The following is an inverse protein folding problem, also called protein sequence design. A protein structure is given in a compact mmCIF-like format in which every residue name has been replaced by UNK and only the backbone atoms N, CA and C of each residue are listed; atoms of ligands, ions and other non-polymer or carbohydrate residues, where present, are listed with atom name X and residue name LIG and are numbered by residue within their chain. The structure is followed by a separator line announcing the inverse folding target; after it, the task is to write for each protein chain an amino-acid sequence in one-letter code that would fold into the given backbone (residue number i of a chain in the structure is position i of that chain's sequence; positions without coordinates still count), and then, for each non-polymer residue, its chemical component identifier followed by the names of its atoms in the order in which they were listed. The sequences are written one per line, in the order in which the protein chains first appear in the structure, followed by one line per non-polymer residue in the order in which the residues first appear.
data_IF_161010897156
#
_entry.id   IF_161010897156
#
_cell.length_a   1.000
_cell.length_b   1.000
_cell.length_c   1.000
_cell.angle_alpha   90.00
_cell.angle_beta   90.00
_cell.angle_gamma   90.00
#
_symmetry.space_group_name_H-M   'P 1'
#
loop_
_entity.id
_entity.type
_entity.pdbx_description
1 polymer ?
#
# COMPACT_ATOMS: atom_id res chain seq x y z
N UNK A 1 20.36 10.28 -24.70
CA UNK A 1 20.39 8.78 -23.54
C UNK A 1 19.78 9.44 -22.40
N UNK A 2 18.47 9.91 -21.64
CA UNK A 2 18.74 10.76 -20.40
C UNK A 2 17.91 9.28 -19.62
N UNK A 3 17.30 8.05 -20.12
CA UNK A 3 16.54 6.98 -19.05
C UNK A 3 17.67 6.12 -18.57
N UNK A 4 18.89 6.19 -19.01
CA UNK A 4 19.76 5.29 -17.87
C UNK A 4 20.56 6.14 -16.97
N UNK A 5 20.53 7.39 -16.36
CA UNK A 5 21.10 8.68 -15.46
C UNK A 5 19.42 8.18 -14.49
N UNK A 6 18.71 8.26 -14.52
CA UNK A 6 17.37 7.70 -13.78
C UNK A 6 17.29 6.36 -13.53
N UNK A 7 17.13 5.64 -14.10
CA UNK A 7 17.61 3.84 -13.86
C UNK A 7 19.00 4.08 -12.74
N UNK A 8 19.84 4.61 -13.01
CA UNK A 8 21.17 4.54 -12.03
C UNK A 8 20.80 5.50 -10.84
N UNK A 9 20.07 6.09 -10.99
CA UNK A 9 20.07 7.28 -9.48
C UNK A 9 19.14 6.53 -8.63
N UNK A 10 18.01 5.67 -8.91
CA UNK A 10 17.38 4.28 -8.36
C UNK A 10 17.73 3.18 -8.15
N UNK A 11 18.65 2.91 -8.76
CA UNK A 11 19.35 1.70 -8.23
C UNK A 11 20.46 2.38 -6.70
N UNK A 12 21.10 3.47 -7.35
CA UNK A 12 21.75 4.03 -6.35
C UNK A 12 20.78 4.38 -5.20
N UNK A 13 19.93 4.87 -5.25
CA UNK A 13 18.64 5.20 -3.93
C UNK A 13 18.72 3.44 -3.03
N UNK A 14 18.12 2.61 -3.86
CA UNK A 14 17.73 1.78 -3.43
C UNK A 14 18.90 0.57 -2.26
N UNK A 15 20.33 0.79 -3.22
CA UNK A 15 21.27 0.52 -2.71
C UNK A 15 21.83 0.79 -1.12
N UNK A 16 21.40 2.68 -1.05
CA UNK A 16 21.66 2.96 0.18
C UNK A 16 20.95 2.37 1.26
N UNK A 17 19.73 2.36 1.12
CA UNK A 17 18.23 2.24 1.99
C UNK A 17 18.88 0.45 2.48
N UNK A 18 19.57 0.15 1.74
CA UNK A 18 19.43 -1.87 1.71
C UNK A 18 20.73 -1.64 3.05
N UNK A 19 21.96 -0.63 2.47
CA UNK A 19 23.22 -0.70 3.56
C UNK A 19 22.52 0.08 5.04
N UNK A 20 21.54 0.67 4.72
CA UNK A 20 21.44 1.46 6.32
C UNK A 20 20.38 0.21 7.41
N UNK A 21 19.81 -0.58 6.29
CA UNK A 21 18.89 -1.53 6.97
C UNK A 21 19.83 -2.78 7.40
N UNK A 22 21.31 -3.05 6.78
CA UNK A 22 21.95 -4.52 7.32
C UNK A 22 22.78 -3.94 8.65
N UNK A 23 22.83 -2.20 8.18
CA UNK A 23 24.27 -1.91 9.79
C UNK A 23 23.00 -2.19 11.14
N UNK A 24 21.58 -2.36 11.17
CA UNK A 24 21.08 -2.23 12.26
C UNK A 24 20.72 -3.57 12.69
N UNK A 25 21.73 -4.73 11.85
CA UNK A 25 21.22 -6.34 12.41
C UNK A 25 22.58 -6.55 13.10
N UNK A 26 22.92 -6.43 13.98
CA UNK A 26 24.34 -6.93 15.27
C UNK A 26 24.44 -6.58 16.09
N UNK A 27 22.99 -6.98 17.03
CA UNK A 27 23.51 -7.06 18.41
C UNK A 27 24.20 -8.01 18.94
N UNK A 28 25.47 -8.70 19.36
CA UNK A 28 25.54 -9.67 20.50
C UNK A 28 25.74 -9.53 21.85
N UNK A 29 25.74 -9.58 22.79
CA UNK A 29 25.89 -9.13 24.20
C UNK A 29 26.70 -9.68 24.58
N UNK A 30 27.53 -8.89 25.46
CA UNK A 30 27.91 -9.38 26.87
C UNK A 30 29.90 -10.01 27.35
N UNK A 31 29.86 -8.48 28.03
CA UNK A 31 31.17 -8.41 28.49
C UNK A 31 31.74 -7.67 28.83
N UNK A 32 31.84 -7.16 30.57
CA UNK A 32 31.60 -6.30 31.72
C UNK A 32 33.17 -5.51 31.76
N UNK A 33 33.48 -4.38 32.11
CA UNK A 33 34.21 -3.78 33.03
C UNK A 33 34.34 -2.30 32.74
N UNK A 34 34.05 -1.59 33.90
CA UNK A 34 34.28 -0.15 33.91
C UNK A 34 35.39 0.77 34.00
N UNK A 35 35.18 1.80 33.31
CA UNK A 35 36.43 3.27 33.32
C UNK A 35 35.68 4.32 32.87
N UNK A 36 35.20 5.40 34.10
CA UNK A 36 34.99 6.83 33.55
C UNK A 36 35.51 7.63 32.45
N UNK A 37 34.79 8.76 31.94
CA UNK A 37 35.30 9.90 31.01
C UNK A 37 33.99 10.57 30.16
N UNK A 38 33.69 11.56 30.64
CA UNK A 38 33.25 12.94 30.05
C UNK A 38 32.16 12.95 29.79
N UNK A 39 31.19 14.00 29.73
CA UNK A 39 30.14 14.05 28.77
C UNK A 39 30.12 14.85 27.30
N UNK A 40 29.89 13.75 26.43
CA UNK A 40 29.53 14.10 25.15
C UNK A 40 28.25 14.15 24.95
N UNK A 41 27.74 15.42 24.53
CA UNK A 41 26.42 15.58 23.83
C UNK A 41 26.64 15.23 22.34
N UNK A 42 26.20 14.25 22.45
CA UNK A 42 25.44 13.82 21.12
C UNK A 42 23.91 13.55 21.30
N UNK A 43 23.11 14.85 20.74
CA UNK A 43 21.98 14.89 20.85
C UNK A 43 21.51 14.34 19.27
N UNK A 44 21.12 13.09 20.14
CA UNK A 44 20.11 11.85 18.72
C UNK A 44 19.38 12.52 18.77
N UNK A 45 18.83 13.50 17.27
CA UNK A 45 17.71 13.87 16.97
C UNK A 45 16.90 12.01 16.49
N UNK A 46 15.91 12.08 17.54
CA UNK A 46 15.40 11.15 17.28
C UNK A 46 14.97 10.97 16.04
N UNK A 47 15.40 10.65 14.64
CA UNK A 47 13.99 10.82 13.64
C UNK A 47 12.82 9.88 14.04
N UNK A 48 12.32 10.55 14.97
CA UNK A 48 10.77 10.11 15.17
C UNK A 48 10.06 9.58 14.21
N UNK A 49 10.50 8.70 13.59
CA UNK A 49 9.78 7.72 12.76
C UNK A 49 8.31 7.46 12.88
N UNK A 50 7.70 8.75 12.21
CA UNK A 50 6.14 8.66 12.39
C UNK A 50 5.61 7.79 12.56
N UNK A 51 4.71 7.31 13.50
CA UNK A 51 4.08 5.91 13.82
C UNK A 51 2.62 6.21 13.14
N UNK A 52 2.79 6.91 12.54
CA UNK A 52 1.04 6.91 11.73
C UNK A 52 1.06 6.79 10.59
N UNK A 53 0.50 5.76 10.14
CA UNK A 53 0.40 4.79 9.01
C UNK A 53 -0.07 5.71 7.47
N UNK A 54 -0.54 6.57 7.74
CA UNK A 54 -0.94 7.51 6.77
C UNK A 54 0.08 8.38 6.25
N UNK A 55 1.65 8.70 7.16
CA UNK A 55 2.43 9.59 6.49
C UNK A 55 3.46 8.31 5.71
N UNK A 56 3.52 7.11 5.78
CA UNK A 56 4.23 5.75 5.55
C UNK A 56 4.31 6.37 3.62
N UNK A 57 5.77 6.28 3.32
CA UNK A 57 6.25 6.81 1.83
C UNK A 57 5.43 5.43 0.80
N UNK A 58 5.17 4.70 1.16
CA UNK A 58 4.55 3.40 0.80
C UNK A 58 3.42 3.43 -0.07
N UNK A 59 2.25 4.88 0.79
CA UNK A 59 1.19 5.11 -0.11
C UNK A 59 1.51 6.16 -1.06
N UNK A 60 2.42 6.90 -1.18
CA UNK A 60 2.76 7.64 -2.44
C UNK A 60 3.64 6.89 -3.77
N UNK A 61 4.39 5.67 -3.22
CA UNK A 61 4.53 4.79 -4.28
C UNK A 61 3.38 4.03 -5.23
N UNK A 62 3.04 3.45 -4.18
CA UNK A 62 1.80 2.46 -4.72
C UNK A 62 0.96 3.60 -5.31
N UNK A 63 0.03 4.74 -4.85
CA UNK A 63 -0.65 5.30 -5.30
C UNK A 63 0.33 6.28 -6.92
N UNK A 64 1.21 6.27 -6.66
CA UNK A 64 2.22 7.25 -8.15
C UNK A 64 2.29 5.87 -9.38
N UNK A 65 2.64 4.53 -8.81
CA UNK A 65 2.81 3.52 -10.19
C UNK A 65 1.58 2.80 -10.49
N UNK A 66 0.73 3.40 -9.73
CA UNK A 66 -0.88 2.95 -10.33
C UNK A 66 -1.62 3.95 -11.09
N UNK A 67 -1.07 5.55 -10.74
CA UNK A 67 -1.83 5.98 -12.00
C UNK A 67 -2.33 6.47 -13.29
N UNK A 68 -3.43 6.16 -13.83
CA UNK A 68 -3.76 5.81 -15.09
C UNK A 68 -3.08 6.97 -15.63
N UNK A 69 -2.70 6.77 -17.64
CA UNK A 69 -2.04 7.50 -17.88
C UNK A 69 -2.98 8.57 -18.60
N UNK A 70 -3.78 8.91 -18.71
CA UNK A 70 -4.86 9.87 -18.93
C UNK A 70 -6.36 9.95 -18.87
N UNK A 71 -6.57 11.67 -18.69
CA UNK A 71 -7.49 12.06 -17.75
C UNK A 71 -8.70 11.53 -18.41
N UNK A 72 -8.92 11.49 -20.22
CA UNK A 72 -9.83 11.56 -20.61
C UNK A 72 -10.54 9.96 -21.14
N UNK A 73 -9.60 8.96 -20.64
CA UNK A 73 -9.83 7.83 -20.31
C UNK A 73 -10.70 7.23 -19.05
N UNK A 74 -10.26 7.91 -17.76
CA UNK A 74 -10.86 8.24 -16.79
C UNK A 74 -12.41 8.17 -16.56
N UNK A 75 -12.73 9.45 -17.53
CA UNK A 75 -14.69 9.71 -17.55
C UNK A 75 -15.35 8.71 -18.33
N UNK A 76 -14.54 8.23 -19.23
CA UNK A 76 -15.36 7.26 -20.02
C UNK A 76 -15.27 5.50 -19.56
N UNK A 77 -14.45 5.57 -18.30
CA UNK A 77 -14.16 4.17 -17.73
C UNK A 77 -14.82 4.26 -16.03
N UNK A 78 -15.61 5.25 -15.89
CA UNK A 78 -16.26 5.33 -14.27
C UNK A 78 -17.56 5.00 -14.56
N UNK A 79 -17.82 4.79 -15.36
CA UNK A 79 -19.62 3.88 -15.30
C UNK A 79 -19.31 2.46 -16.00
N UNK A 80 -17.97 1.77 -15.99
CA UNK A 80 -17.70 0.74 -16.57
C UNK A 80 -17.75 -0.41 -15.85
N UNK A 81 -19.50 -1.41 -16.02
CA UNK A 81 -19.23 -2.55 -14.80
C UNK A 81 -18.60 -3.04 -14.33
N UNK A 82 -17.88 -3.37 -12.92
CA UNK A 82 -16.96 -3.90 -12.89
C UNK A 82 -17.88 -4.92 -11.70
N UNK A 83 -17.74 -6.18 -11.35
CA UNK A 83 -17.90 -6.99 -9.96
C UNK A 83 -17.22 -5.92 -8.95
N UNK A 84 -17.72 -5.31 -8.33
CA UNK A 84 -17.30 -4.26 -7.76
C UNK A 84 -16.51 -4.75 -6.56
N UNK A 85 -15.10 -4.47 -6.16
CA UNK A 85 -14.50 -4.61 -5.02
C UNK A 85 -14.91 -3.51 -4.38
N UNK A 86 -16.63 -3.71 -3.62
CA UNK A 86 -16.89 -3.00 -2.83
C UNK A 86 -16.14 -3.52 -1.57
N UNK A 87 -15.48 -2.36 -0.88
CA UNK A 87 -15.47 -2.07 0.75
C UNK A 87 -14.59 -0.59 1.05
N UNK A 88 -14.61 0.38 0.59
CA UNK A 88 -14.61 1.61 1.04
C UNK A 88 -14.65 1.62 2.27
N UNK A 89 -14.27 2.37 3.31
CA UNK A 89 -14.53 2.68 4.53
C UNK A 89 -15.52 3.70 4.57
N UNK A 90 -16.44 2.92 5.41
CA UNK A 90 -17.70 3.60 5.43
C UNK A 90 -17.80 5.10 5.86
N UNK A 91 -18.47 6.10 5.71
CA UNK A 91 -18.22 7.08 6.04
C UNK A 91 -18.63 7.75 7.24
N UNK A 92 -19.47 6.82 8.25
CA UNK A 92 -20.03 7.13 9.21
C UNK A 92 -20.03 5.95 10.01
N UNK A 93 -19.83 5.70 11.33
CA UNK A 93 -20.18 4.69 12.13
C UNK A 93 -19.45 3.27 12.14
N UNK A 94 -18.01 3.57 11.54
CA UNK A 94 -17.21 2.66 10.98
C UNK A 94 -15.95 2.61 12.38
N UNK A 95 -15.36 1.38 13.18
CA UNK A 95 -14.56 1.20 13.73
C UNK A 95 -12.88 1.15 13.06
N UNK A 96 -11.61 1.70 13.40
CA UNK A 96 -10.65 1.71 12.51
C UNK A 96 -10.30 0.23 12.09
N UNK A 97 -10.35 -0.23 13.12
CA UNK A 97 -10.37 -2.27 13.13
C UNK A 97 -10.65 -2.42 11.49
N UNK A 98 -11.98 -2.60 11.62
CA UNK A 98 -12.95 -2.84 10.66
C UNK A 98 -12.46 -2.21 9.33
N UNK A 99 -12.28 -1.14 9.19
CA UNK A 99 -11.75 -0.25 7.77
C UNK A 99 -10.56 -0.61 7.58
N UNK A 100 -9.43 -0.85 8.42
CA UNK A 100 -7.82 -1.32 8.16
C UNK A 100 -7.84 -3.06 7.77
N UNK A 101 -9.05 -3.55 8.23
CA UNK A 101 -9.50 -5.11 7.30
C UNK A 101 -9.95 -4.92 6.25
N UNK A 102 -10.90 -4.39 6.10
CA UNK A 102 -11.56 -3.84 4.59
C UNK A 102 -10.46 -3.41 3.89
N UNK A 103 -9.39 -2.70 3.82
CA UNK A 103 -8.54 -2.21 3.10
C UNK A 103 -7.35 -3.27 2.73
N UNK A 104 -6.80 -4.26 3.94
CA UNK A 104 -6.05 -5.03 3.38
C UNK A 104 -6.96 -6.84 2.43
N UNK A 105 -8.27 -6.82 2.83
CA UNK A 105 -9.28 -7.52 1.94
C UNK A 105 -9.41 -6.89 0.62
N UNK A 106 -9.06 -5.57 0.45
CA UNK A 106 -9.28 -4.86 -0.75
C UNK A 106 -8.08 -5.15 -2.06
N UNK A 107 -6.66 -4.58 -1.03
CA UNK A 107 -5.84 -5.46 -1.60
C UNK A 107 -5.59 -6.11 -2.51
N UNK A 108 -5.79 -7.45 -0.99
CA UNK A 108 -6.38 -8.72 -1.31
C UNK A 108 -6.79 -9.48 -2.75
N UNK A 109 -7.94 -8.58 -3.13
CA UNK A 109 -9.02 -9.01 -3.94
C UNK A 109 -8.07 -8.72 -5.40
N UNK A 110 -7.34 -7.45 -5.18
CA UNK A 110 -7.11 -6.41 -6.13
C UNK A 110 -5.66 -7.30 -6.84
N UNK A 111 -5.18 -8.05 -5.72
CA UNK A 111 -3.96 -9.01 -6.85
C UNK A 111 -4.71 -9.81 -7.74
N UNK A 112 -5.74 -10.63 -7.13
CA UNK A 112 -6.65 -11.40 -8.04
C UNK A 112 -7.01 -10.52 -9.24
N UNK A 113 -7.56 -9.80 -9.18
CA UNK A 113 -8.03 -8.94 -10.83
C UNK A 113 -7.20 -7.70 -10.89
N UNK A 114 -5.98 -8.42 -10.98
CA UNK A 114 -5.16 -7.89 -11.68
C UNK A 114 -4.32 -8.86 -12.46
N UNK A 115 -4.51 -10.37 -12.08
CA UNK A 115 -4.13 -11.41 -13.07
C UNK A 115 -5.20 -11.34 -14.66
N UNK A 116 -5.99 -10.83 -14.46
CA UNK A 116 -7.18 -10.48 -15.18
C UNK A 116 -6.47 -9.08 -16.13
N UNK A 117 -5.65 -8.51 -15.57
CA UNK A 117 -4.64 -7.45 -16.57
C UNK A 117 -3.61 -7.54 -17.62
N UNK A 118 -3.29 -8.93 -16.28
CA UNK A 118 -1.41 -9.39 -16.88
C UNK A 118 -2.12 -10.57 -18.04
N UNK A 119 -3.40 -11.36 -18.68
CA UNK A 119 -3.75 -11.79 -19.30
C UNK A 119 -3.73 -10.78 -20.29
N UNK A 120 -4.70 -9.70 -20.53
CA UNK A 120 -4.59 -8.26 -21.58
C UNK A 120 -3.17 -7.74 -21.57
N UNK A 121 -2.26 -7.55 -20.64
CA UNK A 121 -1.52 -6.52 -20.96
C UNK A 121 0.06 -7.21 -19.86
N UNK A 122 0.38 -8.41 -20.32
CA UNK A 122 1.66 -8.47 -19.85
C UNK A 122 2.59 -8.02 -19.12
N UNK A 123 3.31 -7.15 -20.52
CA UNK A 123 3.92 -5.81 -19.89
C UNK A 123 3.73 -5.11 -19.14
N UNK A 124 2.72 -4.51 -18.01
CA UNK A 124 2.11 -3.14 -17.73
C UNK A 124 2.95 -2.96 -16.59
N UNK A 125 3.54 -2.24 -16.60
CA UNK A 125 4.45 -2.03 -15.65
C UNK A 125 3.71 -1.71 -13.64
N UNK A 126 2.42 -1.38 -13.88
CA UNK A 126 1.27 -1.93 -12.45
C UNK A 126 1.98 -2.82 -12.25
N UNK A 127 1.94 -3.92 -12.51
CA UNK A 127 1.87 -5.59 -12.11
C UNK A 127 2.43 -5.86 -11.18
N UNK A 128 4.54 -5.74 -11.84
CA UNK A 128 5.30 -5.78 -10.69
C UNK A 128 5.61 -5.22 -9.60
N UNK A 129 4.93 -3.11 -9.68
CA UNK A 129 5.01 -2.40 -8.77
C UNK A 129 4.04 -2.74 -7.72
N UNK A 130 3.03 -3.40 -7.84
CA UNK A 130 1.49 -3.39 -6.87
C UNK A 130 2.06 -4.75 -6.38
N UNK A 131 2.43 -5.60 -6.71
CA UNK A 131 2.99 -6.76 -6.07
C UNK A 131 3.73 -6.39 -5.01
N UNK A 132 4.85 -5.38 -4.93
CA UNK A 132 5.73 -5.45 -4.08
C UNK A 132 5.12 -4.37 -3.20
N UNK A 133 4.77 -3.22 -3.54
CA UNK A 133 4.71 -2.46 -2.67
C UNK A 133 2.91 -2.49 -1.88
N UNK A 134 1.74 -3.23 -2.50
CA UNK A 134 1.04 -3.55 -2.05
C UNK A 134 1.75 -4.68 -1.01
N UNK A 135 1.96 -5.21 -0.81
CA UNK A 135 2.90 -6.55 0.26
C UNK A 135 3.28 -5.77 1.69
N UNK A 136 4.17 -4.33 1.12
CA UNK A 136 4.42 -3.73 2.08
C UNK A 136 3.61 -3.61 2.77
N UNK A 137 2.11 -2.26 1.91
CA UNK A 137 1.13 -1.94 2.64
C UNK A 137 0.30 -2.68 3.70
N UNK A 138 -0.25 -4.13 3.31
CA UNK A 138 -0.53 -4.98 3.83
C UNK A 138 0.06 -5.67 5.15
N UNK A 139 1.62 -5.20 5.27
CA UNK A 139 1.97 -5.40 6.30
C UNK A 139 2.40 -4.60 7.39
N UNK A 140 2.31 -3.44 6.59
CA UNK A 140 2.01 -1.88 7.54
C UNK A 140 0.38 -1.94 8.47
N UNK A 141 -0.60 -2.45 7.73
CA UNK A 141 -1.56 -2.08 7.63
C UNK A 141 -2.02 -3.42 8.92
N UNK A 142 -1.47 -4.60 8.48
CA UNK A 142 -1.61 -5.60 9.40
C UNK A 142 -0.81 -5.67 11.26
N UNK A 143 0.14 -4.39 11.06
CA UNK A 143 0.69 -4.07 12.30
C UNK A 143 0.33 -3.22 12.74
N UNK A 144 -0.94 -2.42 12.71
CA UNK A 144 -1.67 -1.06 12.76
C UNK A 144 -3.19 -1.97 13.18
N UNK A 145 -3.26 -3.24 13.13
CA UNK A 145 -4.71 -4.47 13.07
C UNK A 145 -4.74 -4.82 15.01
N UNK A 146 -5.91 -5.02 15.54
CA UNK A 146 -6.01 -5.61 17.11
C UNK A 146 -5.67 -7.34 16.50
N UNK A 147 -6.94 -7.59 15.50
CA UNK A 147 -7.40 -9.15 14.88
C UNK A 147 -6.96 -9.14 13.56
N UNK A 148 -5.97 -9.11 13.32
CA UNK A 148 -4.95 -9.66 12.07
C UNK A 148 -5.41 -10.80 11.24
N UNK A 149 -5.87 -11.57 12.06
CA UNK A 149 -6.69 -13.32 11.47
C UNK A 149 -8.08 -13.46 11.02
N UNK A 150 -8.69 -11.65 11.39
CA UNK A 150 -10.03 -11.95 10.94
C UNK A 150 -9.84 -11.57 9.30
N UNK A 151 -8.79 -11.30 8.70
CA UNK A 151 -8.30 -10.94 7.63
C UNK A 151 -7.92 -12.24 6.91
N UNK A 152 -8.87 -12.83 5.67
CA UNK A 152 -8.07 -14.16 5.20
C UNK A 152 -7.76 -14.01 3.93
N UNK A 153 -6.75 -14.47 3.32
CA UNK A 153 -6.72 -14.39 1.79
C UNK A 153 -7.91 -15.09 0.68
N UNK A 154 -7.99 -14.98 -0.46
CA UNK A 154 -9.37 -15.34 -0.91
C UNK A 154 -8.47 -16.96 -1.36
N UNK A 155 -9.68 -18.01 -0.92
CA UNK A 155 -9.14 -19.21 -1.70
C UNK A 155 -9.28 -19.54 -2.87
N UNK A 156 -8.25 -20.20 -3.53
CA UNK A 156 -8.66 -20.64 -4.99
C UNK A 156 -9.66 -20.31 -5.83
N UNK A 157 -10.85 -21.13 -5.09
CA UNK A 157 -12.40 -21.02 -5.94
C UNK A 157 -12.77 -19.43 -6.32
N UNK A 158 -12.61 -18.94 -4.97
CA UNK A 158 -13.03 -17.65 -5.03
C UNK A 158 -12.51 -16.70 -5.94
N UNK A 159 -10.93 -16.56 -5.57
CA UNK A 159 -10.42 -16.27 -7.28
C UNK A 159 -10.61 -16.36 -8.64
N UNK A 160 -10.99 -17.85 -8.75
CA UNK A 160 -11.47 -18.50 -9.70
C UNK A 160 -12.82 -17.48 -10.40
N UNK A 161 -13.82 -17.68 -9.28
CA UNK A 161 -14.84 -17.20 -9.69
C UNK A 161 -14.94 -15.65 -9.63
N UNK A 162 -14.35 -14.93 -8.88
CA UNK A 162 -13.87 -13.12 -9.71
C UNK A 162 -13.37 -12.85 -10.76
N UNK A 163 -12.30 -14.09 -10.97
CA UNK A 163 -12.02 -14.18 -12.77
C UNK A 163 -13.04 -14.04 -13.97
N UNK A 164 -14.01 -15.48 -13.22
CA UNK A 164 -14.19 -16.03 -14.19
C UNK A 164 -15.94 -14.99 -14.63
N UNK A 165 -16.66 -14.04 -13.43
CA UNK A 165 -17.71 -13.27 -13.06
C UNK A 165 -16.64 -11.84 -14.27
N UNK A 166 -16.00 -12.00 -15.16
CA UNK A 166 -15.02 -10.91 -15.68
C UNK A 166 -14.80 -11.27 -17.44
N UNK A 167 -14.92 -12.70 -17.16
CA UNK A 167 -14.61 -13.39 -18.74
C UNK A 167 -15.82 -13.17 -20.03
N UNK A 168 -15.07 -12.34 -21.26
CA UNK A 168 -16.03 -12.12 -22.11
C UNK A 168 -15.22 -12.28 -23.80
N UNK A 169 -16.17 -12.93 -24.43
CA UNK A 169 -15.26 -13.35 -25.70
C UNK A 169 -14.86 -11.67 -26.52
N UNK A 170 -15.56 -10.58 -26.68
CA UNK A 170 -15.15 -9.61 -26.92
C UNK A 170 -13.83 -8.90 -26.59
N UNK A 171 -13.25 -8.50 -27.42
CA UNK A 171 -11.95 -7.54 -26.97
C UNK A 171 -11.76 -6.09 -26.79
N UNK A 172 -13.00 -5.39 -27.03
CA UNK A 172 -12.95 -4.22 -26.69
C UNK A 172 -13.54 -4.30 -25.21
N UNK A 173 -14.92 -5.15 -24.76
CA UNK A 173 -15.39 -5.14 -23.53
C UNK A 173 -13.71 -5.98 -22.74
N UNK A 174 -13.01 -6.98 -22.82
CA UNK A 174 -12.18 -7.31 -22.74
C UNK A 174 -10.61 -5.87 -21.90
N UNK A 175 -10.91 -5.06 -23.00
CA UNK A 175 -8.80 -4.23 -22.70
C UNK A 175 -9.93 -3.27 -22.02
N UNK A 176 -11.28 -2.51 -21.81
CA UNK A 176 -12.07 -1.92 -21.07
C UNK A 176 -12.14 -2.11 -19.69
N UNK A 177 -12.62 -3.70 -19.63
CA UNK A 177 -12.37 -4.06 -18.18
C UNK A 177 -11.25 -4.36 -17.63
N UNK A 178 -10.20 -4.35 -18.13
CA UNK A 178 -8.33 -4.47 -17.48
C UNK A 178 -8.26 -2.91 -17.46
N UNK A 179 -8.11 -2.04 -18.26
CA UNK A 179 -8.31 -0.39 -18.07
C UNK A 179 -9.09 0.20 -16.72
N UNK A 180 -10.36 -0.42 -16.64
CA UNK A 180 -11.03 0.17 -15.76
C UNK A 180 -11.02 -0.65 -14.26
N UNK A 181 -10.07 -2.04 -13.85
CA UNK A 181 -9.46 -2.69 -12.94
C UNK A 181 -8.76 -1.55 -12.42
N UNK A 182 -7.53 -1.03 -13.21
CA UNK A 182 -6.43 -0.50 -12.85
C UNK A 182 -7.12 0.96 -12.47
N UNK A 183 -8.12 1.74 -13.21
CA UNK A 183 -8.79 2.95 -12.61
C UNK A 183 -9.21 2.61 -11.07
N UNK A 184 -9.91 1.69 -11.14
CA UNK A 184 -10.50 1.09 -9.66
C UNK A 184 -9.50 0.61 -8.14
N UNK A 185 -8.42 0.33 -9.52
CA UNK A 185 -7.40 0.37 -8.23
C UNK A 185 -7.04 1.69 -7.24
N UNK A 186 -6.54 2.39 -8.02
CA UNK A 186 -6.11 3.76 -8.30
C UNK A 186 -7.03 4.10 -7.55
N UNK A 187 -8.16 4.40 -7.41
CA UNK A 187 -9.42 5.33 -6.58
C UNK A 187 -9.06 4.39 -5.49
N UNK A 188 -9.28 3.01 -5.33
CA UNK A 188 -9.47 2.73 -4.15
C UNK A 188 -7.84 2.94 -3.30
N UNK A 189 -6.69 3.04 -3.52
CA UNK A 189 -5.59 3.34 -3.34
C UNK A 189 -5.82 4.85 -2.09
N UNK A 190 -6.30 5.64 -3.14
CA UNK A 190 -6.75 7.22 -3.17
C UNK A 190 -7.30 7.09 -1.73
N UNK A 191 -8.52 6.68 -1.93
CA UNK A 191 -9.57 6.46 -0.70
C UNK A 191 -9.10 6.02 0.33
N UNK A 192 -8.06 4.92 0.46
CA UNK A 192 -7.84 3.96 1.38
C UNK A 192 -6.90 5.38 2.27
N UNK A 193 -5.94 5.79 1.60
CA UNK A 193 -4.67 6.49 2.33
C UNK A 193 -5.52 7.81 2.94
N UNK A 194 -6.71 8.40 2.47
CA UNK A 194 -7.60 9.42 3.29
C UNK A 194 -8.30 9.04 4.43
N UNK A 195 -8.73 7.82 4.24
CA UNK A 195 -9.45 6.98 5.28
C UNK A 195 -8.50 6.94 6.55
N UNK A 196 -7.17 6.57 6.11
CA UNK A 196 -5.96 5.77 7.53
C UNK A 196 -5.88 7.53 7.93
N UNK A 197 -5.34 8.45 6.90
CA UNK A 197 -5.54 9.89 7.45
C UNK A 197 -6.30 10.66 8.41
N UNK A 198 -7.60 10.14 8.16
CA UNK A 198 -8.77 10.19 9.03
C UNK A 198 -8.18 9.88 10.64
N UNK A 199 -8.33 8.91 10.53
CA UNK A 199 -8.29 8.35 12.23
C UNK A 199 -6.62 8.39 12.35
N UNK A 200 -6.00 8.87 11.56
CA UNK A 200 -4.46 9.05 12.43
C UNK A 200 -4.85 10.58 13.07
N UNK A 201 -5.15 11.60 12.04
CA UNK A 201 -5.95 12.85 12.78
C UNK A 201 -6.52 12.71 14.08
N UNK A 202 -7.88 11.72 13.92
CA UNK A 202 -8.74 11.57 14.79
C UNK A 202 -7.88 11.43 16.33
N UNK A 203 -6.64 10.32 16.12
CA UNK A 203 -6.29 10.10 17.13
C UNK A 203 -5.30 11.19 18.10
N UNK A 204 -4.48 11.78 17.15
CA UNK A 204 -3.48 13.02 17.68
C UNK A 204 -4.43 14.03 18.30
N UNK A 205 -5.71 14.76 18.11
CA UNK A 205 -6.41 15.10 18.59
C UNK A 205 -7.04 14.69 19.82
N UNK A 206 -6.72 13.87 20.31
CA UNK A 206 -7.79 12.90 21.09
C UNK A 206 -6.34 13.04 21.87
N UNK A 207 -5.18 12.35 21.91
CA UNK A 207 -3.89 12.58 22.79
C UNK A 207 -3.17 13.67 23.35
N UNK A 208 -3.77 14.93 22.81
CA UNK A 208 -3.62 16.59 23.24
C UNK A 208 -4.49 17.05 24.09
N UNK A 209 -5.66 16.54 24.37
CA UNK A 209 -6.82 16.70 25.69
C UNK A 209 -6.19 16.56 26.83
N UNK A 210 -5.71 17.91 27.36
CA UNK A 210 -5.03 17.11 29.36
C UNK A 210 -6.40 16.72 29.71
N UNK A 211 -5.75 15.59 30.54
CA UNK A 211 -6.82 15.45 31.46
C UNK A 211 -6.93 16.36 32.74
N UNK A 212 -7.75 17.16 33.16
CA UNK A 212 -7.90 17.79 34.33
C UNK A 212 -8.33 17.12 35.18
#
# INVERSE_FOLDING_TARGET
APHTLRSYAYLLSVAVMLALLARCGSGRPAGDAPTEGTPDDLSGEDVQRSDLLSESPVWSSIIRSTRPDAQKVRLKLEHYPLPAPSALCPKFNFSKESCLQRQVQGLLKFRVLLKYVEREYPSNPVLPNFKFYSGLLISLIEGKMKHREQVRALTSSEEEMLLKEMDNPDVFHRRMTAHSILLKLNEFLIDSKKSVAKYDNQQTSRSLIPLE
#
